data_IF_252466718627
#
_entry.id   IF_252466718627
#
_cell.length_a   1.000
_cell.length_b   1.000
_cell.length_c   1.000
_cell.angle_alpha   90.00
_cell.angle_beta   90.00
_cell.angle_gamma   90.00
#
_symmetry.space_group_name_H-M   'P 1'
#
loop_
_entity.id
_entity.type
_entity.pdbx_description
1 polymer ?
#
# COMPACT_ATOMS: atom_id res chain seq x y z
N UNK A 1 14.70 -6.33 -5.32
CA UNK A 1 12.99 -6.22 -6.67
C UNK A 1 11.83 -5.43 -6.20
N UNK A 2 11.79 -4.45 -7.31
CA UNK A 2 11.48 -3.19 -8.24
C UNK A 2 9.73 -3.36 -8.26
N UNK A 3 9.11 -2.28 -8.34
CA UNK A 3 7.56 -2.73 -9.50
C UNK A 3 7.84 -2.92 -10.44
N UNK A 4 9.25 -2.88 -11.40
CA UNK A 4 10.08 -2.58 -12.99
C UNK A 4 9.08 -4.39 -13.07
N UNK A 5 9.66 -5.19 -12.32
CA UNK A 5 9.51 -6.97 -12.42
C UNK A 5 8.25 -7.37 -12.53
N UNK A 6 7.12 -6.11 -12.41
CA UNK A 6 5.72 -7.09 -13.16
C UNK A 6 5.23 -6.87 -14.51
N UNK A 7 6.33 -6.40 -15.18
CA UNK A 7 5.83 -6.14 -16.48
C UNK A 7 6.91 -7.32 -17.49
N UNK A 8 7.33 -8.20 -16.37
CA UNK A 8 7.97 -9.26 -17.50
C UNK A 8 7.71 -10.92 -16.43
N UNK A 9 7.78 -11.86 -17.18
CA UNK A 9 7.72 -13.60 -16.67
C UNK A 9 9.49 -13.81 -16.14
N UNK A 10 9.54 -13.99 -15.04
CA UNK A 10 10.67 -13.92 -14.41
C UNK A 10 10.69 -16.06 -15.03
N UNK A 11 11.56 -16.20 -15.38
CA UNK A 11 11.58 -17.79 -16.39
C UNK A 11 12.66 -19.18 -15.19
N UNK A 12 13.63 -18.40 -14.08
CA UNK A 12 14.31 -18.81 -13.06
C UNK A 12 14.73 -17.58 -12.19
N UNK A 13 14.23 -18.17 -11.08
CA UNK A 13 14.85 -17.79 -9.36
C UNK A 13 14.95 -18.56 -8.74
N UNK A 14 16.45 -18.43 -8.39
CA UNK A 14 17.47 -19.46 -7.97
C UNK A 14 16.68 -19.67 -6.38
N UNK A 15 15.52 -19.02 -5.69
CA UNK A 15 15.35 -18.97 -4.83
C UNK A 15 13.48 -19.10 -4.56
N UNK A 16 12.72 -19.17 -6.04
CA UNK A 16 11.33 -19.19 -5.94
C UNK A 16 11.11 -19.51 -7.26
N UNK A 17 9.85 -20.18 -6.89
CA UNK A 17 9.05 -21.51 -7.99
C UNK A 17 8.06 -20.16 -8.86
N UNK A 18 8.13 -18.95 -8.35
CA UNK A 18 7.00 -17.82 -8.45
C UNK A 18 7.50 -17.09 -9.44
N UNK A 19 7.18 -17.62 -11.00
CA UNK A 19 7.74 -16.31 -11.94
C UNK A 19 7.10 -15.30 -12.22
N UNK A 20 6.98 -14.65 -10.76
CA UNK A 20 5.88 -13.29 -10.70
C UNK A 20 6.51 -12.78 -9.37
N UNK A 21 7.67 -12.48 -8.84
CA UNK A 21 8.54 -12.64 -7.57
C UNK A 21 7.55 -11.19 -6.55
N UNK A 22 7.09 -10.02 -7.25
CA UNK A 22 6.34 -9.18 -6.77
C UNK A 22 5.14 -9.11 -5.98
N UNK A 23 4.90 -10.02 -4.93
CA UNK A 23 3.92 -10.56 -4.22
C UNK A 23 3.74 -9.33 -3.36
N UNK A 24 2.59 -8.83 -2.65
CA UNK A 24 2.07 -8.22 -1.17
C UNK A 24 3.04 -9.33 -0.61
N UNK A 25 2.93 -10.31 -0.49
CA UNK A 25 4.29 -10.67 0.64
C UNK A 25 6.12 -10.35 0.56
N UNK A 26 5.99 -9.84 -0.46
CA UNK A 26 7.73 -9.89 -1.02
C UNK A 26 7.17 -8.13 -0.48
N UNK A 27 6.29 -7.31 -0.71
CA UNK A 27 6.02 -5.62 -0.38
C UNK A 27 6.71 -5.62 0.97
N UNK A 28 5.76 -6.34 1.78
CA UNK A 28 5.69 -6.58 3.41
C UNK A 28 7.33 -6.79 3.84
N UNK A 29 7.89 -7.69 3.39
CA UNK A 29 9.07 -8.13 3.63
C UNK A 29 10.27 -6.94 3.46
N UNK A 30 10.23 -6.15 2.12
CA UNK A 30 10.96 -4.83 1.84
C UNK A 30 11.15 -4.20 3.40
N UNK A 31 10.67 -3.58 4.18
CA UNK A 31 10.54 -2.70 4.99
C UNK A 31 11.77 -3.56 6.59
N UNK A 32 11.50 -4.60 5.92
CA UNK A 32 12.11 -5.21 7.64
C UNK A 32 13.85 -5.52 7.04
N UNK A 33 14.11 -6.05 5.28
CA UNK A 33 15.63 -6.30 4.77
C UNK A 33 15.97 -4.97 4.26
N UNK A 34 15.54 -4.49 3.10
CA UNK A 34 15.71 -3.56 2.17
C UNK A 34 15.79 -2.26 2.53
N UNK A 35 14.93 -1.76 3.59
CA UNK A 35 14.88 -0.49 3.96
C UNK A 35 15.34 -0.17 5.15
N UNK A 36 15.84 -1.51 5.69
CA UNK A 36 17.19 -1.12 7.06
C UNK A 36 18.13 -0.91 6.23
N UNK A 37 18.99 -1.41 5.34
CA UNK A 37 19.80 -0.62 4.48
C UNK A 37 19.99 1.40 4.23
N UNK A 38 18.55 1.37 3.98
CA UNK A 38 18.17 2.63 3.64
C UNK A 38 17.04 2.68 2.56
N UNK A 39 16.61 3.93 2.06
CA UNK A 39 15.91 4.59 1.18
C UNK A 39 15.65 3.64 0.19
N UNK A 40 14.35 3.18 -0.38
CA UNK A 40 14.24 2.18 -1.89
C UNK A 40 13.32 3.32 -3.17
N UNK A 41 13.97 3.37 -3.95
CA UNK A 41 12.89 3.83 -5.05
C UNK A 41 12.08 2.85 -5.40
N UNK A 42 11.14 2.08 -4.73
CA UNK A 42 10.29 0.97 -5.37
C UNK A 42 9.52 1.68 -6.87
N UNK A 43 8.97 2.61 -7.14
CA UNK A 43 8.17 3.10 -8.02
C UNK A 43 6.63 2.63 -7.95
N UNK A 44 6.03 3.19 -6.26
CA UNK A 44 4.34 2.39 -6.61
C UNK A 44 3.37 3.33 -7.13
N UNK A 45 2.68 3.18 -6.88
CA UNK A 45 1.22 3.70 -7.51
C UNK A 45 0.78 2.69 -8.82
N UNK A 46 0.45 1.66 -9.15
CA UNK A 46 0.58 0.85 -10.39
C UNK A 46 -1.35 1.32 -10.37
N UNK A 47 -2.12 1.42 -11.06
CA UNK A 47 -3.51 1.89 -11.23
C UNK A 47 -4.03 0.52 -11.69
N UNK A 48 -3.53 -0.31 -12.60
CA UNK A 48 -3.96 -2.23 -12.91
C UNK A 48 -3.99 -2.81 -11.88
N UNK A 49 -4.70 -3.40 -10.91
CA UNK A 49 -4.12 -3.88 -9.85
C UNK A 49 -5.08 -5.64 -9.87
N UNK A 50 -4.23 -6.49 -9.48
CA UNK A 50 -4.32 -8.43 -9.63
C UNK A 50 -4.95 -8.61 -7.62
N UNK A 51 -6.04 -9.00 -7.55
CA UNK A 51 -5.83 -10.29 -6.33
C UNK A 51 -5.49 -11.04 -6.47
N UNK A 52 -5.64 -11.72 -5.48
CA UNK A 52 -5.04 -13.32 -5.46
C UNK A 52 -5.84 -14.54 -6.03
N UNK A 53 -7.43 -14.32 -6.37
CA UNK A 53 -7.71 -15.01 -7.30
C UNK A 53 -7.79 -14.48 -9.29
N UNK A 54 -7.79 -13.79 -9.20
CA UNK A 54 -7.16 -13.57 -10.52
C UNK A 54 -5.38 -13.45 -10.88
N UNK A 55 -4.61 -13.60 -9.76
CA UNK A 55 -3.08 -14.03 -9.48
C UNK A 55 -3.34 -15.53 -9.13
N UNK A 56 -3.74 -16.15 -10.08
CA UNK A 56 -3.49 -18.16 -9.44
C UNK A 56 -2.26 -18.61 -10.30
N UNK A 57 -1.19 -19.27 -10.34
CA UNK A 57 -0.46 -19.71 -11.49
C UNK A 57 -0.72 -21.02 -12.02
N UNK A 58 -1.76 -21.58 -11.30
CA UNK A 58 -2.21 -22.24 -11.89
C UNK A 58 -3.40 -22.26 -12.89
N UNK A 59 -3.91 -21.14 -12.87
CA UNK A 59 -5.22 -21.12 -13.85
C UNK A 59 -5.06 -20.77 -14.83
N UNK A 60 -5.54 -21.86 -16.43
CA UNK A 60 -5.07 -21.25 -17.34
C UNK A 60 -5.78 -20.15 -18.07
N UNK A 61 -6.60 -19.57 -17.26
CA UNK A 61 -7.29 -18.00 -17.06
C UNK A 61 -6.91 -17.42 -16.39
N UNK A 62 -6.24 -17.16 -15.65
CA UNK A 62 -6.00 -15.67 -14.67
C UNK A 62 -6.66 -14.17 -14.99
N UNK A 63 -6.68 -13.63 -14.14
CA UNK A 63 -7.01 -12.05 -14.78
C UNK A 63 -5.46 -11.34 -15.14
N UNK A 64 -4.31 -11.83 -14.27
CA UNK A 64 -3.06 -11.42 -14.54
C UNK A 64 -2.92 -12.06 -15.85
N UNK A 65 -1.60 -10.87 -16.33
CA UNK A 65 -0.96 -11.47 -17.53
C UNK A 65 0.66 -10.40 -17.36
N UNK A 66 1.33 -10.65 -17.71
CA UNK A 66 3.06 -9.74 -17.78
C UNK A 66 2.61 -9.10 -19.40
N UNK A 67 2.62 -8.24 -19.05
CA UNK A 67 2.40 -7.22 -20.25
C UNK A 67 3.26 -6.32 -20.69
N UNK A 68 4.32 -5.89 -21.32
CA UNK A 68 5.33 -5.46 -20.93
C UNK A 68 5.13 -4.10 -21.77
N UNK A 69 4.08 -3.74 -22.11
CA UNK A 69 3.48 -2.47 -22.75
C UNK A 69 1.90 -1.78 -21.65
N UNK A 70 1.49 -3.22 -20.85
CA UNK A 70 1.18 -2.68 -19.70
C UNK A 70 1.01 -3.66 -18.68
N UNK A 71 1.88 -2.91 -17.47
CA UNK A 71 1.93 -3.97 -16.29
C UNK A 71 0.73 -3.84 -15.63
N UNK A 72 1.07 -4.73 -14.72
CA UNK A 72 -0.36 -5.22 -13.51
C UNK A 72 -0.01 -5.30 -12.41
N UNK A 73 0.21 -4.82 -11.22
CA UNK A 73 0.46 -5.20 -10.25
C UNK A 73 -0.49 -6.10 -9.13
N UNK A 74 0.58 -6.76 -8.46
CA UNK A 74 0.12 -7.87 -7.04
C UNK A 74 -0.54 -6.94 -6.25
N UNK A 75 -1.55 -7.13 -5.66
CA UNK A 75 -2.46 -6.71 -4.23
C UNK A 75 -3.57 -5.60 -4.92
N UNK A 76 -4.28 -4.95 -3.55
CA UNK A 76 -5.31 -4.23 -3.68
C UNK A 76 -5.02 -2.45 -4.29
N UNK A 77 -5.47 -2.08 -4.68
CA UNK A 77 -5.67 -0.33 -4.78
C UNK A 77 -4.90 0.47 -3.28
N UNK A 78 -5.66 0.10 -2.31
CA UNK A 78 -4.91 0.83 -1.35
C UNK A 78 -3.86 0.45 -0.62
N UNK A 79 -3.11 -0.79 -0.97
CA UNK A 79 -2.18 -1.36 -1.06
C UNK A 79 -1.04 -0.75 -1.69
N UNK A 80 -1.15 -0.12 -3.39
CA UNK A 80 -0.39 0.49 -3.46
C UNK A 80 -0.24 2.19 -2.74
N UNK A 81 -1.62 2.52 -2.53
CA UNK A 81 -1.37 3.77 -2.08
C UNK A 81 -0.78 4.10 -0.63
N UNK A 82 -0.72 2.88 0.34
CA UNK A 82 -0.16 2.70 1.07
C UNK A 82 1.44 2.81 0.93
N UNK A 83 2.03 2.47 0.32
CA UNK A 83 3.22 2.11 -0.40
C UNK A 83 3.95 3.52 0.17
N UNK A 84 3.20 4.31 -0.50
CA UNK A 84 3.66 5.49 -0.06
C UNK A 84 4.13 6.50 1.25
N UNK A 85 3.37 5.79 2.06
CA UNK A 85 3.68 5.95 3.70
C UNK A 85 4.68 4.92 4.13
N UNK A 86 4.32 3.65 3.64
CA UNK A 86 4.95 2.89 4.21
C UNK A 86 6.86 2.93 3.76
N UNK A 87 6.98 2.57 2.30
CA UNK A 87 8.41 2.60 1.53
C UNK A 87 8.77 4.08 1.77
N UNK A 88 10.07 4.05 2.26
CA UNK A 88 11.01 5.34 2.59
C UNK A 88 11.68 5.98 1.49
N UNK A 89 11.34 7.09 0.75
CA UNK A 89 12.06 7.16 -0.25
C UNK A 89 12.10 9.07 -0.51
N UNK A 90 13.46 9.83 -0.53
CA UNK A 90 13.15 11.15 -0.47
C UNK A 90 12.42 11.51 -2.10
N UNK A 91 12.35 10.68 -3.10
CA UNK A 91 12.22 10.77 -4.35
C UNK A 91 11.08 9.40 -4.49
N UNK A 92 9.60 10.15 -4.88
CA UNK A 92 8.84 8.76 -4.95
C UNK A 92 8.46 9.38 -6.51
N UNK A 93 7.60 8.29 -7.10
CA UNK A 93 7.31 8.48 -8.56
C UNK A 93 6.13 7.69 -8.38
N UNK A 94 5.36 7.81 -8.93
CA UNK A 94 3.91 7.65 -9.54
C UNK A 94 4.10 6.53 -10.93
N UNK A 95 4.31 5.10 -10.75
CA UNK A 95 4.58 4.83 -11.63
C UNK A 95 3.80 4.33 -13.17
N UNK A 96 2.53 4.84 -12.90
CA UNK A 96 1.40 4.44 -14.25
C UNK A 96 1.37 5.71 -15.54
N UNK A 97 0.33 5.52 -16.36
CA UNK A 97 -0.10 6.35 -17.55
C UNK A 97 -0.41 7.73 -17.20
N UNK A 98 -0.24 8.59 -17.17
CA UNK A 98 -1.34 9.60 -16.72
C UNK A 98 -2.43 9.33 -17.41
N UNK A 99 -2.70 9.47 -18.44
CA UNK A 99 -4.43 8.70 -18.87
C UNK A 99 -4.86 7.92 -17.68
N UNK A 100 -4.76 7.10 -16.98
CA UNK A 100 -4.96 6.02 -15.53
C UNK A 100 -5.11 6.63 -14.49
N UNK A 101 -4.37 7.81 -14.00
CA UNK A 101 -4.27 8.55 -13.20
C UNK A 101 -5.24 9.76 -13.09
N UNK A 102 -5.74 9.85 -14.53
CA UNK A 102 -6.80 11.04 -14.87
C UNK A 102 -7.92 10.88 -14.80
N UNK A 103 -8.25 8.78 -14.80
CA UNK A 103 -9.52 8.51 -14.49
C UNK A 103 -9.50 8.13 -13.10
N UNK A 104 -8.68 8.51 -12.52
CA UNK A 104 -8.85 8.16 -10.84
C UNK A 104 -8.30 9.09 -9.95
N UNK A 105 -8.74 10.23 -10.26
CA UNK A 105 -8.41 11.83 -9.55
C UNK A 105 -8.54 11.83 -8.51
N UNK A 106 -9.29 10.67 -7.52
CA UNK A 106 -9.38 10.85 -6.02
C UNK A 106 -8.41 10.14 -5.56
N UNK A 107 -7.94 9.16 -6.05
CA UNK A 107 -6.81 8.30 -5.86
C UNK A 107 -5.65 9.24 -5.96
N UNK A 108 -5.43 9.96 -7.16
CA UNK A 108 -4.11 11.04 -7.17
C UNK A 108 -4.37 12.35 -6.01
N UNK A 109 -5.42 12.31 -5.72
CA UNK A 109 -5.52 14.10 -5.21
C UNK A 109 -4.91 13.51 -3.63
N UNK A 110 -5.32 12.22 -3.20
CA UNK A 110 -5.19 11.52 -2.02
C UNK A 110 -3.01 11.51 -1.96
N UNK A 111 -2.61 10.74 -2.97
CA UNK A 111 -1.52 10.35 -3.04
C UNK A 111 -0.37 11.72 -2.76
N UNK A 112 -0.99 12.92 -3.43
CA UNK A 112 0.22 13.60 -3.95
C UNK A 112 0.09 14.56 -2.47
N UNK A 113 -0.78 14.44 -1.16
CA UNK A 113 -0.87 15.14 -0.28
C UNK A 113 0.40 14.46 1.00
N UNK A 114 0.51 13.07 0.23
CA UNK A 114 1.87 12.28 1.27
C UNK A 114 3.55 13.29 0.88
N UNK A 115 3.20 13.14 1.91
CA UNK A 115 4.96 13.53 1.73
C UNK A 115 6.10 12.82 1.13
N UNK A 116 7.05 13.33 0.75
CA UNK A 116 8.61 11.99 0.89
C UNK A 116 9.77 11.90 1.59
N UNK A 117 9.35 13.00 3.07
CA UNK A 117 10.32 12.92 4.35
C UNK A 117 9.74 13.13 5.05
N UNK A 118 10.29 12.25 6.12
CA UNK A 118 9.58 12.43 7.75
C UNK A 118 10.17 12.86 8.57
N UNK A 119 9.64 13.90 9.52
CA UNK A 119 9.93 13.88 10.51
C UNK A 119 10.05 13.04 11.88
N UNK A 120 9.66 12.14 11.61
CA UNK A 120 9.03 11.05 12.50
C UNK A 120 8.70 9.49 12.03
N UNK A 121 8.68 8.70 12.69
CA UNK A 121 8.22 7.27 11.94
C UNK A 121 8.12 6.83 13.47
N UNK A 122 6.59 5.72 13.39
CA UNK A 122 6.21 4.93 14.89
C UNK A 122 6.07 3.48 14.08
N UNK A 123 6.28 2.71 14.41
CA UNK A 123 5.61 1.29 13.95
C UNK A 123 4.80 0.98 14.92
N UNK A 124 3.50 0.77 14.38
CA UNK A 124 2.06 0.48 15.08
C UNK A 124 2.30 -1.00 15.74
N UNK A 125 2.17 -1.92 14.57
CA UNK A 125 2.05 -3.23 14.42
C UNK A 125 2.90 -3.84 13.25
N UNK A 126 3.61 -4.83 13.41
CA UNK A 126 4.16 -5.59 11.96
C UNK A 126 5.23 -6.86 12.43
N UNK A 127 4.81 -7.56 11.67
CA UNK A 127 5.48 -8.91 11.79
C UNK A 127 5.72 -9.23 9.81
N UNK A 128 7.51 -10.00 9.95
CA UNK A 128 8.01 -9.72 8.53
C UNK A 128 7.36 -10.87 7.76
N UNK A 129 7.02 -10.40 6.73
CA UNK A 129 6.94 -10.73 5.32
C UNK A 129 4.76 -11.18 5.70
N UNK A 130 4.37 -10.70 6.63
CA UNK A 130 3.21 -10.95 7.05
C UNK A 130 2.24 -9.30 6.75
N UNK A 131 2.66 -8.20 7.58
CA UNK A 131 1.96 -7.34 7.95
C UNK A 131 3.18 -6.11 8.22
N UNK A 132 2.54 -4.87 7.43
CA UNK A 132 3.08 -3.47 8.25
C UNK A 132 2.11 -2.74 8.58
N UNK A 133 2.27 -2.05 10.12
CA UNK A 133 1.34 -0.79 10.18
C UNK A 133 2.13 0.32 10.94
N UNK A 134 2.64 1.44 10.19
CA UNK A 134 3.40 2.43 10.64
C UNK A 134 2.41 3.85 10.81
N UNK A 135 2.69 4.50 11.32
CA UNK A 135 2.54 6.19 11.08
C UNK A 135 3.57 7.03 11.30
N UNK A 136 3.59 7.79 10.07
CA UNK A 136 4.91 9.04 10.02
C UNK A 136 4.20 10.48 10.55
N UNK A 137 5.25 11.13 11.14
CA UNK A 137 4.56 12.62 11.43
C UNK A 137 5.73 13.44 9.92
N UNK A 138 4.92 14.11 9.19
CA UNK A 138 5.99 15.34 8.83
C UNK A 138 4.89 16.83 9.36
N UNK A 139 5.47 17.83 9.60
CA UNK A 139 4.80 19.18 9.87
C UNK A 139 3.71 19.24 10.39
N UNK A 140 3.82 18.46 11.80
CA UNK A 140 2.29 17.99 12.77
C UNK A 140 1.34 17.21 11.93
N UNK A 141 1.59 17.05 10.62
CA UNK A 141 0.53 16.02 9.87
C UNK A 141 0.73 14.66 9.94
N UNK A 142 -0.40 13.97 10.73
CA UNK A 142 0.69 12.45 10.48
C UNK A 142 0.21 11.43 9.46
N UNK A 143 0.92 10.52 8.79
CA UNK A 143 0.78 9.58 7.91
C UNK A 143 0.30 8.19 8.08
N UNK A 144 -0.62 7.71 8.29
CA UNK A 144 -0.59 6.05 8.95
C UNK A 144 -0.54 5.49 7.42
N UNK A 145 -0.19 4.25 6.84
CA UNK A 145 0.48 3.26 6.46
C UNK A 145 0.26 1.66 6.92
N UNK A 146 -0.92 0.81 6.05
CA UNK A 146 -0.88 -0.47 6.46
C UNK A 146 -0.80 -1.18 5.18
N UNK A 147 0.38 -2.62 4.73
CA UNK A 147 -0.23 -3.12 3.75
C UNK A 147 -0.11 -4.64 4.65
N UNK A 148 -0.72 -5.75 4.12
CA UNK A 148 -1.11 -7.08 4.39
C UNK A 148 -0.44 -8.29 3.42
N UNK A 149 0.10 -9.35 3.39
CA UNK A 149 0.81 -10.47 2.24
C UNK A 149 -0.84 -10.89 1.85
N UNK A 150 -0.95 -12.04 1.68
CA UNK A 150 -2.14 -12.25 0.71
C UNK A 150 -3.51 -13.03 1.40
N UNK A 151 -3.10 -12.73 2.93
CA UNK A 151 -3.68 -13.03 4.01
C UNK A 151 -4.44 -11.70 4.41
N UNK A 152 -6.01 -11.85 4.42
CA UNK A 152 -6.25 -11.09 5.09
C UNK A 152 -6.63 -10.31 6.68
N UNK A 153 -5.96 -9.35 7.15
CA UNK A 153 -6.22 -8.95 8.77
C UNK A 153 -6.87 -7.53 9.01
N UNK A 154 -7.45 -8.25 10.23
CA UNK A 154 -8.05 -6.32 11.31
C UNK A 154 -7.06 -6.19 12.26
N UNK A 155 -6.92 -5.32 12.56
CA UNK A 155 -6.53 -4.39 13.88
C UNK A 155 -6.91 -3.09 14.43
N UNK A 156 -7.17 -3.49 15.70
CA UNK A 156 -7.34 -2.11 16.41
C UNK A 156 -6.40 -1.32 16.76
N UNK A 157 -6.02 -0.32 16.38
CA UNK A 157 -4.99 0.81 16.57
C UNK A 157 -5.74 1.88 17.20
N UNK A 158 -4.96 2.31 18.59
CA UNK A 158 -4.88 3.13 19.53
C UNK A 158 -3.52 4.48 18.56
N UNK A 159 -4.42 5.65 18.41
CA UNK A 159 -3.95 6.84 18.10
C UNK A 159 -3.14 7.48 19.26
N UNK A 160 -2.48 6.98 20.06
CA UNK A 160 -2.03 7.40 20.99
C UNK A 160 -0.89 8.65 21.40
N UNK A 161 -0.16 8.16 19.93
CA UNK A 161 1.33 9.29 19.32
C UNK A 161 0.22 10.60 18.56
N UNK A 162 -0.83 10.42 18.77
CA UNK A 162 -1.19 12.06 18.60
C UNK A 162 -1.35 12.99 20.10
N UNK A 163 -0.77 13.96 19.39
CA UNK A 163 -1.21 15.18 20.75
C UNK A 163 -2.53 15.61 21.33
N UNK A 164 -3.03 16.20 22.03
CA UNK A 164 -3.87 17.15 22.34
C UNK A 164 -4.24 17.82 21.77
N UNK A 165 -5.72 17.31 21.19
CA UNK A 165 -6.85 17.88 20.20
C UNK A 165 -7.72 17.32 19.52
N UNK A 166 -8.99 17.99 18.24
CA UNK A 166 -9.40 17.06 17.28
C UNK A 166 -8.65 17.24 16.06
N UNK A 167 -8.74 15.85 15.53
CA UNK A 167 -7.80 16.08 14.06
C UNK A 167 -9.20 15.55 12.85
N UNK A 168 -8.78 16.32 11.94
CA UNK A 168 -9.99 15.26 10.75
C UNK A 168 -8.93 14.10 10.01
N UNK A 169 -9.19 13.29 9.98
CA UNK A 169 -8.96 12.01 9.61
C UNK A 169 -9.53 11.57 8.29
N UNK A 170 -8.30 11.90 7.02
CA UNK A 170 -9.20 11.06 5.65
C UNK A 170 -8.53 9.95 5.58
N UNK A 171 -9.33 8.65 4.93
CA UNK A 171 -8.55 7.50 4.94
C UNK A 171 -8.74 6.71 3.47
N UNK A 172 -7.95 6.39 2.83
CA UNK A 172 -7.94 5.62 2.02
C UNK A 172 -7.81 3.43 2.27
N UNK A 173 -8.68 3.18 1.58
CA UNK A 173 -9.34 1.78 2.22
C UNK A 173 -9.74 0.75 0.88
N UNK A 174 -9.47 -0.60 1.20
CA UNK A 174 -9.96 -1.56 0.81
C UNK A 174 -11.65 -1.39 0.30
N UNK A 175 -12.20 -1.83 -0.96
CA UNK A 175 -13.38 -1.75 -0.90
C UNK A 175 -14.01 -3.11 -0.78
N UNK A 176 -15.43 -2.79 -0.82
CA UNK A 176 -16.16 -4.11 -0.38
C UNK A 176 -16.11 -5.39 -1.41
N UNK A 177 -15.49 -4.94 -2.45
CA UNK A 177 -16.01 -6.08 -3.57
C UNK A 177 -13.93 -6.04 -3.99
N UNK A 178 -12.92 -5.44 -3.41
CA UNK A 178 -11.90 -5.76 -3.51
C UNK A 178 -11.02 -8.06 -3.67
N UNK A 179 -12.16 -8.28 -3.26
CA UNK A 179 -11.95 -9.81 -3.36
C UNK A 179 -12.11 -9.92 -4.52
N UNK A 180 -12.86 -9.11 -5.40
CA UNK A 180 -13.13 -9.59 -7.09
C UNK A 180 -12.40 -8.69 -8.13
N UNK A 181 -12.22 -7.51 -7.57
CA UNK A 181 -11.81 -6.31 -8.07
C UNK A 181 -10.78 -5.73 -7.28
N UNK A 182 -9.55 -6.17 -7.23
CA UNK A 182 -8.52 -5.35 -6.62
C UNK A 182 -8.34 -3.67 -6.68
N UNK A 183 -9.10 -3.23 -7.63
CA UNK A 183 -9.22 -1.62 -7.98
C UNK A 183 -9.84 -0.99 -6.93
N UNK A 184 -11.27 -1.87 -6.06
CA UNK A 184 -12.04 -1.43 -5.98
C UNK A 184 -11.85 -0.94 -4.30
N UNK A 185 -12.06 0.98 -4.10
CA UNK A 185 -11.68 1.28 -2.74
C UNK A 185 -12.44 1.88 -2.50
N UNK A 186 -12.63 2.77 -1.27
CA UNK A 186 -13.32 3.97 -0.87
C UNK A 186 -12.57 5.02 0.18
N UNK A 187 -13.09 6.24 0.04
CA UNK A 187 -12.24 7.36 0.51
C UNK A 187 -13.18 7.75 1.64
N UNK A 188 -13.24 8.10 3.16
CA UNK A 188 -14.11 8.27 4.25
C UNK A 188 -12.75 9.35 4.54
N UNK A 189 -14.04 10.32 5.59
CA UNK A 189 -13.33 11.08 6.34
C UNK A 189 -13.87 11.12 7.83
N UNK A 190 -13.19 11.18 8.90
CA UNK A 190 -13.53 11.46 10.38
C UNK A 190 -13.41 12.51 11.05
N UNK A 191 -13.69 12.17 12.13
CA UNK A 191 -12.75 13.05 13.35
C UNK A 191 -12.10 12.25 14.27
N UNK A 192 -10.86 12.20 14.81
CA UNK A 192 -10.63 11.49 15.78
C UNK A 192 -9.87 12.53 16.78
N UNK A 193 -9.10 11.64 17.83
CA UNK A 193 -8.36 12.44 18.76
C UNK A 193 -7.47 11.25 19.23
N UNK A 194 -6.32 11.72 20.72
CA UNK A 194 -5.52 10.41 21.00
C UNK A 194 -6.15 9.44 21.73
N UNK A 195 -7.32 9.44 22.18
CA UNK A 195 -8.28 8.37 23.04
C UNK A 195 -8.76 7.68 22.21
N UNK A 196 -9.10 7.28 20.56
CA UNK A 196 -9.94 7.41 19.70
C UNK A 196 -9.51 6.38 19.43
N UNK A 197 -9.85 4.86 18.98
CA UNK A 197 -8.95 3.87 18.81
C UNK A 197 -9.92 3.44 16.75
N UNK A 198 -8.76 3.37 15.83
CA UNK A 198 -9.32 3.22 14.37
C UNK A 198 -8.96 1.78 14.04
N UNK A 199 -10.24 1.29 13.48
CA UNK A 199 -10.11 -0.38 12.55
C UNK A 199 -9.71 -0.37 11.46
N UNK A 200 -8.72 -0.72 11.15
CA UNK A 200 -8.02 -1.41 10.13
C UNK A 200 -8.44 -2.61 9.37
N UNK A 201 -9.23 -2.55 8.56
CA UNK A 201 -9.33 -4.22 7.70
C UNK A 201 -8.82 -4.13 6.25
N UNK A 202 -8.17 -5.12 6.10
CA UNK A 202 -7.61 -5.14 5.29
C UNK A 202 -7.62 -6.51 4.28
N UNK A 203 -8.06 -6.49 3.19
CA UNK A 203 -8.25 -7.63 2.37
C UNK A 203 -6.91 -8.47 1.81
N UNK A 204 -7.32 -9.81 1.58
CA UNK A 204 -6.31 -10.40 0.92
C UNK A 204 -5.38 -9.68 -0.26
N UNK A 205 -3.67 -9.10 0.29
CA UNK A 205 -3.09 -8.84 -0.39
C UNK A 205 -3.30 -7.29 -0.69
N UNK A 206 -4.59 -6.86 0.53
CA UNK A 206 -5.18 -5.24 0.50
C UNK A 206 -4.09 -4.36 1.49
N UNK A 207 -4.45 -3.27 1.59
CA UNK A 207 -4.04 -2.11 2.48
C UNK A 207 -4.88 -1.21 2.88
N UNK A 208 -4.07 -0.36 3.74
CA UNK A 208 -5.13 0.51 4.21
C UNK A 208 -3.93 2.27 4.47
N UNK A 209 -4.58 3.34 4.10
CA UNK A 209 -3.89 4.68 4.53
C UNK A 209 -4.72 6.00 5.17
N UNK A 210 -3.96 6.10 5.72
CA UNK A 210 -4.88 7.96 6.48
C UNK A 210 -3.90 8.89 6.28
N UNK A 211 -4.89 9.92 6.25
CA UNK A 211 -3.91 11.20 6.52
C UNK A 211 -4.60 12.28 7.83
N UNK A 212 -3.90 12.30 8.75
CA UNK A 212 -4.52 13.04 9.91
C UNK A 212 -4.23 14.47 10.30
N UNK A 213 -4.72 15.05 9.78
CA UNK A 213 -4.37 16.88 10.34
C UNK A 213 -5.27 17.28 11.46
N UNK A 214 -4.32 18.02 12.27
CA UNK A 214 -5.06 18.67 13.06
C UNK A 214 -5.94 19.67 13.08
N UNK A 215 -7.10 19.34 13.37
CA UNK A 215 -8.39 21.12 12.99
C UNK A 215 -7.91 22.21 13.72
#
# INVERSE_FOLDING_TARGET
MGNEQNKWEVSHFDYSDNPFPITPEHNVTIPFIRMAAGPMDFTPGAMTNVNKNDYNKYLKNSGFSAIMSRPMAFGSRAHQVAMFVVFESPLQMICDSPTLYKKEQETIDFITQIPTTWDETVVLEAAVSDYIVLARRKGGIWFLGAMTDWTARDFDIDLSFLGEGKYDIQIFRDGINTDRNAMDYKIEKDIVRKDSKIHISMSSGGGWAAIIKKK
#
